data_IF_514767454421
#
_entry.id   IF_514767454421
#
_cell.length_a   1.000
_cell.length_b   1.000
_cell.length_c   1.000
_cell.angle_alpha   90.00
_cell.angle_beta   90.00
_cell.angle_gamma   90.00
#
_symmetry.space_group_name_H-M   'P 1'
#
loop_
_entity.id
_entity.type
_entity.pdbx_description
1 polymer ?
#
# COMPACT_ATOMS: atom_id res chain seq x y z
N UNK A 1 -22.85 -104.19 -2.77
CA UNK A 1 -24.50 -103.30 -2.98
C UNK A 1 -23.24 -102.58 -4.14
N UNK A 2 -23.97 -102.33 -5.35
CA UNK A 2 -23.44 -101.25 -6.28
C UNK A 2 -22.41 -101.04 -6.82
N UNK A 3 -21.93 -101.78 -8.01
CA UNK A 3 -21.10 -100.95 -9.63
C UNK A 3 -21.36 -99.47 -9.67
N UNK A 4 -20.25 -98.73 -10.42
CA UNK A 4 -20.71 -98.28 -11.76
C UNK A 4 -19.42 -97.82 -12.14
N UNK A 5 -18.70 -97.80 -13.24
CA UNK A 5 -18.00 -97.04 -14.26
C UNK A 5 -16.85 -95.76 -13.83
N UNK A 6 -15.57 -95.79 -14.61
CA UNK A 6 -14.28 -95.03 -15.36
C UNK A 6 -15.35 -93.95 -16.09
N UNK A 7 -14.29 -93.09 -16.03
CA UNK A 7 -13.77 -92.10 -17.32
C UNK A 7 -12.76 -91.03 -17.14
N UNK A 8 -11.95 -91.36 -18.01
CA UNK A 8 -10.52 -91.09 -18.18
C UNK A 8 -11.09 -89.78 -19.10
N UNK A 9 -10.09 -88.40 -19.07
CA UNK A 9 -10.01 -87.25 -19.64
C UNK A 9 -8.50 -86.95 -19.35
N UNK A 10 -7.97 -87.06 -20.85
CA UNK A 10 -6.99 -85.98 -20.33
C UNK A 10 -6.55 -84.84 -21.68
N UNK A 11 -6.40 -83.79 -21.22
CA UNK A 11 -5.98 -82.57 -22.31
C UNK A 11 -4.92 -81.70 -22.39
N UNK A 12 -4.13 -82.04 -23.45
CA UNK A 12 -2.65 -81.80 -23.67
C UNK A 12 -2.42 -80.05 -23.44
N UNK A 13 -1.53 -80.37 -22.34
CA UNK A 13 -0.86 -78.14 -22.74
C UNK A 13 -0.30 -77.96 -23.81
N UNK A 14 -1.18 -77.33 -24.77
CA UNK A 14 -0.37 -77.26 -26.35
C UNK A 14 0.15 -75.49 -25.50
N UNK A 15 1.62 -75.71 -25.43
CA UNK A 15 2.04 -74.49 -25.76
C UNK A 15 2.23 -73.60 -26.99
N UNK A 16 1.04 -72.50 -27.06
CA UNK A 16 1.31 -71.95 -28.22
C UNK A 16 2.35 -70.87 -28.13
N UNK A 17 3.37 -71.18 -28.71
CA UNK A 17 4.14 -69.67 -28.40
C UNK A 17 3.89 -69.24 -29.83
N UNK A 18 3.28 -68.21 -29.88
CA UNK A 18 2.92 -67.10 -31.29
C UNK A 18 4.39 -66.39 -31.42
N UNK A 19 5.07 -67.03 -32.13
CA UNK A 19 6.22 -66.29 -33.19
C UNK A 19 5.08 -65.25 -33.69
N UNK A 20 5.63 -64.16 -33.64
CA UNK A 20 5.23 -62.89 -34.78
C UNK A 20 6.30 -62.90 -35.50
N UNK A 21 6.63 -63.12 -36.79
CA UNK A 21 7.28 -62.42 -37.84
C UNK A 21 6.44 -61.05 -38.35
N UNK A 22 7.18 -60.47 -37.17
CA UNK A 22 7.28 -59.06 -37.64
C UNK A 22 8.14 -58.37 -39.03
N UNK A 23 7.71 -58.50 -39.92
CA UNK A 23 8.07 -57.54 -41.14
C UNK A 23 9.37 -56.99 -40.86
N UNK A 24 10.55 -56.94 -41.54
CA UNK A 24 10.86 -55.98 -42.05
C UNK A 24 10.16 -54.59 -42.62
N UNK A 25 9.21 -53.88 -41.80
CA UNK A 25 8.98 -52.51 -42.43
C UNK A 25 10.11 -51.71 -41.63
N UNK A 26 10.84 -50.78 -42.93
CA UNK A 26 11.98 -50.46 -42.37
C UNK A 26 11.47 -49.27 -41.26
N UNK A 27 11.71 -49.86 -40.04
CA UNK A 27 11.36 -48.40 -38.88
C UNK A 27 12.37 -47.85 -38.70
N UNK A 28 12.32 -46.41 -39.45
CA UNK A 28 13.31 -45.55 -39.42
C UNK A 28 12.91 -45.24 -38.21
N UNK A 29 13.97 -45.41 -37.45
CA UNK A 29 13.93 -45.16 -35.61
C UNK A 29 13.61 -43.21 -35.59
N UNK A 30 13.19 -42.88 -34.68
CA UNK A 30 12.76 -41.48 -34.33
C UNK A 30 13.78 -40.97 -34.24
N UNK A 31 14.31 -39.97 -35.61
CA UNK A 31 15.29 -39.04 -35.35
C UNK A 31 14.92 -37.89 -34.95
N UNK A 32 15.45 -36.86 -33.97
CA UNK A 32 15.40 -35.48 -33.93
C UNK A 32 16.52 -34.79 -34.33
N UNK A 33 16.42 -33.85 -35.38
CA UNK A 33 16.88 -32.70 -35.67
C UNK A 33 16.39 -31.45 -34.83
N UNK A 34 17.92 -30.93 -33.79
CA UNK A 34 17.80 -29.71 -33.26
C UNK A 34 19.31 -29.16 -33.09
N UNK A 35 19.91 -27.97 -32.84
CA UNK A 35 20.91 -26.99 -33.26
C UNK A 35 21.46 -26.53 -31.98
N UNK A 36 22.74 -25.90 -32.17
CA UNK A 36 22.97 -24.77 -31.10
C UNK A 36 22.76 -23.75 -31.45
N UNK A 37 22.45 -22.36 -31.15
CA UNK A 37 22.13 -20.86 -31.53
C UNK A 37 22.23 -20.20 -30.78
N UNK A 38 22.41 -18.60 -31.37
CA UNK A 38 22.70 -17.86 -29.73
C UNK A 38 21.53 -16.75 -30.80
N UNK A 39 20.93 -16.11 -29.65
CA UNK A 39 20.06 -14.69 -30.12
C UNK A 39 20.34 -13.90 -29.82
N UNK A 40 20.75 -12.66 -30.66
CA UNK A 40 20.89 -11.31 -29.87
C UNK A 40 19.86 -11.03 -29.25
N UNK A 41 19.68 -10.20 -28.06
CA UNK A 41 18.59 -9.78 -27.32
C UNK A 41 18.36 -8.08 -28.32
N UNK A 42 16.72 -7.48 -28.18
CA UNK A 42 16.48 -6.71 -28.28
C UNK A 42 17.03 -5.27 -27.24
N UNK A 43 17.78 -4.02 -27.43
CA UNK A 43 18.24 -3.27 -26.85
C UNK A 43 17.44 -2.93 -25.48
N UNK A 44 16.39 -3.23 -25.65
CA UNK A 44 15.67 -2.83 -24.46
C UNK A 44 14.53 -3.93 -24.31
N UNK A 45 14.73 -4.69 -23.13
CA UNK A 45 13.86 -6.04 -22.82
C UNK A 45 13.07 -5.82 -22.17
N UNK A 46 11.61 -6.28 -21.78
CA UNK A 46 10.45 -6.19 -21.40
C UNK A 46 10.22 -7.46 -20.48
N UNK A 47 9.13 -7.33 -19.51
CA UNK A 47 9.42 -9.18 -18.76
C UNK A 47 8.05 -9.27 -19.26
N UNK A 48 8.13 -10.81 -19.83
CA UNK A 48 7.04 -11.68 -21.01
C UNK A 48 7.34 -11.39 -22.20
N UNK A 49 8.69 -10.49 -22.73
CA UNK A 49 8.74 -10.42 -24.84
C UNK A 49 9.20 -11.83 -24.54
N UNK A 50 8.72 -11.86 -25.71
CA UNK A 50 9.32 -13.34 -26.57
C UNK A 50 10.75 -12.97 -27.45
N UNK A 51 11.91 -13.77 -27.07
CA UNK A 51 13.44 -12.92 -27.50
C UNK A 51 13.41 -14.39 -28.57
N UNK A 52 12.69 -15.33 -29.15
CA UNK A 52 12.94 -16.17 -30.45
C UNK A 52 12.33 -17.49 -29.78
N UNK A 53 12.30 -18.82 -31.16
CA UNK A 53 11.89 -19.80 -30.50
C UNK A 53 12.88 -21.05 -31.12
N UNK A 54 12.49 -22.15 -30.25
CA UNK A 54 13.45 -22.87 -30.09
C UNK A 54 13.37 -23.91 -31.06
N UNK A 55 14.73 -24.06 -31.75
CA UNK A 55 14.40 -25.29 -33.09
C UNK A 55 14.70 -26.42 -32.77
N UNK A 56 13.69 -27.30 -33.40
CA UNK A 56 13.49 -28.91 -32.90
C UNK A 56 12.18 -29.34 -33.91
N UNK A 57 12.91 -30.66 -34.66
CA UNK A 57 12.06 -31.45 -35.73
C UNK A 57 12.21 -32.89 -35.31
N UNK A 58 11.31 -33.56 -35.91
CA UNK A 58 11.07 -35.18 -35.66
C UNK A 58 11.03 -35.39 -37.49
N UNK A 59 11.04 -36.71 -37.61
CA UNK A 59 11.02 -37.37 -38.52
C UNK A 59 9.36 -37.90 -38.34
N UNK A 60 8.94 -37.83 -37.01
CA UNK A 60 7.59 -38.43 -36.84
C UNK A 60 6.86 -36.93 -36.26
N UNK A 61 6.91 -35.70 -36.44
CA UNK A 61 6.08 -35.05 -36.30
C UNK A 61 6.53 -34.10 -35.08
N UNK A 62 5.96 -33.03 -34.19
CA UNK A 62 6.44 -31.90 -33.49
C UNK A 62 7.07 -32.59 -32.32
N UNK A 63 8.33 -31.89 -31.91
CA UNK A 63 8.80 -32.46 -30.96
C UNK A 63 8.33 -31.55 -29.48
N UNK A 64 8.38 -31.66 -28.29
CA UNK A 64 8.76 -31.02 -27.00
C UNK A 64 9.99 -30.50 -26.00
N UNK A 65 9.87 -29.64 -26.01
CA UNK A 65 10.65 -28.79 -25.30
C UNK A 65 10.91 -28.75 -23.68
N UNK A 66 12.05 -28.61 -23.14
CA UNK A 66 11.94 -28.63 -21.64
C UNK A 66 13.14 -27.72 -20.93
N UNK A 67 13.33 -27.35 -20.54
CA UNK A 67 14.24 -26.52 -19.90
C UNK A 67 14.93 -27.31 -18.88
N UNK A 68 16.54 -27.99 -19.00
CA UNK A 68 16.99 -28.69 -18.34
C UNK A 68 17.98 -27.48 -17.15
N UNK A 69 18.70 -26.63 -17.64
CA UNK A 69 18.82 -25.33 -16.62
C UNK A 69 19.23 -24.14 -17.79
N UNK A 70 19.70 -22.98 -16.65
CA UNK A 70 19.61 -21.87 -17.16
C UNK A 70 20.90 -21.24 -16.25
N UNK A 71 21.45 -20.19 -16.96
CA UNK A 71 22.22 -19.37 -16.25
C UNK A 71 22.36 -18.10 -16.90
N UNK A 72 22.10 -17.06 -16.27
CA UNK A 72 21.25 -16.96 -14.43
C UNK A 72 20.09 -17.56 -14.57
N UNK A 73 20.40 -18.40 -13.55
CA UNK A 73 18.61 -19.20 -13.35
C UNK A 73 17.41 -18.01 -13.15
N UNK A 74 16.23 -18.64 -13.53
CA UNK A 74 15.06 -17.76 -13.60
C UNK A 74 15.05 -16.85 -14.70
N UNK A 75 16.22 -16.29 -15.72
CA UNK A 75 16.40 -15.64 -16.41
C UNK A 75 15.00 -15.67 -17.57
N UNK A 76 14.75 -16.54 -17.82
CA UNK A 76 13.99 -16.97 -19.06
C UNK A 76 12.40 -18.21 -18.58
N UNK A 77 11.17 -18.34 -19.29
CA UNK A 77 10.17 -19.27 -19.00
C UNK A 77 10.09 -19.48 -20.44
N UNK A 78 9.93 -21.08 -20.72
CA UNK A 78 9.54 -21.30 -22.18
C UNK A 78 8.06 -21.63 -22.35
N UNK A 79 7.49 -21.55 -23.58
CA UNK A 79 6.33 -21.71 -23.79
C UNK A 79 5.93 -23.05 -24.12
N UNK A 80 5.41 -23.61 -23.60
CA UNK A 80 5.36 -25.17 -24.08
C UNK A 80 4.54 -25.58 -25.28
N UNK A 81 4.04 -24.56 -26.22
CA UNK A 81 3.40 -24.62 -27.58
C UNK A 81 3.82 -24.54 -28.58
N UNK A 82 4.73 -23.88 -28.96
CA UNK A 82 5.31 -23.51 -30.03
C UNK A 82 7.19 -23.40 -29.84
N UNK A 83 7.86 -23.21 -28.63
CA UNK A 83 9.26 -23.44 -27.94
C UNK A 83 9.22 -22.08 -27.46
N UNK A 84 8.56 -20.76 -27.54
CA UNK A 84 8.92 -19.56 -27.47
C UNK A 84 9.80 -19.34 -25.69
N UNK A 85 11.19 -18.46 -26.25
CA UNK A 85 11.88 -18.04 -25.39
C UNK A 85 11.47 -16.40 -24.47
N UNK A 86 9.93 -16.78 -23.34
CA UNK A 86 9.95 -15.62 -22.91
C UNK A 86 10.66 -14.93 -21.64
N UNK A 87 10.60 -13.71 -21.85
CA UNK A 87 11.77 -13.10 -20.33
C UNK A 87 10.78 -13.41 -19.25
N UNK A 88 11.78 -13.62 -18.17
CA UNK A 88 11.33 -13.64 -16.53
C UNK A 88 11.89 -12.59 -15.93
N UNK A 89 13.54 -12.55 -16.27
CA UNK A 89 13.85 -11.44 -15.32
C UNK A 89 14.35 -10.51 -16.31
N UNK A 90 14.22 -9.20 -16.78
CA UNK A 90 14.63 -8.80 -18.12
C UNK A 90 16.10 -7.82 -17.36
N UNK A 91 16.21 -8.10 -15.83
CA UNK A 91 17.45 -7.25 -15.43
C UNK A 91 18.82 -7.71 -15.80
N UNK A 92 18.74 -9.36 -16.68
CA UNK A 92 19.97 -9.55 -16.95
C UNK A 92 19.92 -9.48 -18.37
N UNK A 93 19.42 -9.01 -19.33
CA UNK A 93 19.59 -8.38 -20.42
C UNK A 93 19.60 -7.07 -20.65
N UNK A 94 19.08 -6.14 -19.44
CA UNK A 94 19.42 -4.68 -19.56
C UNK A 94 20.30 -4.45 -18.07
N UNK A 95 20.84 -4.77 -17.52
CA UNK A 95 22.22 -4.37 -16.95
C UNK A 95 23.47 -5.15 -17.21
N UNK A 96 24.53 -4.90 -16.26
CA UNK A 96 25.84 -4.97 -16.49
C UNK A 96 26.32 -6.53 -15.59
N UNK A 97 25.00 -7.05 -14.83
CA UNK A 97 24.98 -8.37 -14.22
C UNK A 97 25.61 -9.14 -14.79
N UNK A 98 25.03 -9.67 -16.15
CA UNK A 98 25.86 -10.43 -17.10
C UNK A 98 25.36 -10.32 -18.78
N UNK A 99 26.61 -10.71 -19.82
CA UNK A 99 26.95 -11.09 -21.11
C UNK A 99 25.43 -11.37 -21.57
N UNK A 100 26.08 -12.75 -20.86
CA UNK A 100 25.22 -13.74 -21.82
C UNK A 100 24.38 -14.92 -21.48
N UNK A 101 22.91 -15.17 -21.31
CA UNK A 101 21.93 -15.78 -20.65
C UNK A 101 21.83 -17.27 -21.68
N UNK A 102 22.67 -18.23 -21.13
CA UNK A 102 22.57 -20.07 -21.29
C UNK A 102 21.78 -20.73 -21.24
N UNK A 103 20.99 -21.54 -21.58
CA UNK A 103 20.02 -22.42 -21.70
C UNK A 103 20.65 -23.96 -22.05
N UNK A 104 20.08 -25.02 -21.37
CA UNK A 104 20.50 -25.85 -22.07
C UNK A 104 18.81 -26.47 -22.05
N UNK A 105 18.68 -27.43 -23.51
CA UNK A 105 17.31 -27.59 -23.48
C UNK A 105 17.57 -29.16 -24.26
N UNK A 106 16.25 -29.81 -23.33
CA UNK A 106 15.78 -30.88 -23.67
C UNK A 106 14.94 -31.20 -24.77
N UNK A 107 15.23 -31.43 -26.23
CA UNK A 107 14.57 -31.64 -27.27
C UNK A 107 13.87 -33.18 -27.22
N UNK A 108 12.67 -33.88 -26.82
CA UNK A 108 12.28 -34.91 -26.73
C UNK A 108 10.99 -35.30 -27.86
N UNK A 109 11.46 -36.57 -28.45
CA UNK A 109 10.06 -36.87 -29.40
C UNK A 109 9.96 -38.40 -28.54
N UNK A 110 8.68 -38.89 -27.60
CA UNK A 110 8.74 -40.36 -27.58
C UNK A 110 9.62 -40.54 -26.52
N UNK A 111 10.95 -41.68 -26.31
CA UNK A 111 11.70 -41.96 -26.18
C UNK A 111 13.18 -41.76 -26.46
N UNK A 112 13.28 -40.66 -27.01
CA UNK A 112 14.43 -40.17 -28.00
C UNK A 112 14.63 -38.34 -27.47
N UNK A 113 16.14 -38.08 -26.77
CA UNK A 113 16.02 -37.11 -26.36
C UNK A 113 17.44 -36.55 -27.11
N UNK A 114 17.53 -35.45 -27.28
CA UNK A 114 18.77 -34.58 -28.03
C UNK A 114 18.40 -33.39 -26.71
N UNK A 115 20.08 -32.59 -26.67
CA UNK A 115 20.16 -31.13 -26.54
C UNK A 115 20.52 -30.52 -26.93
N UNK A 116 19.82 -29.15 -27.35
CA UNK A 116 20.27 -27.59 -27.84
C UNK A 116 20.44 -26.66 -26.45
N UNK A 117 21.97 -26.05 -27.50
CA UNK A 117 22.17 -24.87 -26.27
C UNK A 117 21.82 -23.68 -26.44
N UNK A 118 21.23 -22.77 -25.81
CA UNK A 118 21.15 -21.62 -26.34
C UNK A 118 21.77 -20.45 -25.66
N UNK A 119 22.63 -19.85 -26.20
CA UNK A 119 23.00 -18.78 -25.77
C UNK A 119 22.24 -17.10 -26.37
N UNK A 120 21.85 -16.53 -25.26
CA UNK A 120 21.14 -15.08 -25.48
C UNK A 120 22.11 -14.16 -25.39
N UNK A 121 22.75 -12.92 -25.98
CA UNK A 121 23.39 -12.10 -25.75
C UNK A 121 22.66 -11.01 -25.56
N UNK A 122 23.09 -10.12 -24.46
CA UNK A 122 22.97 -8.68 -24.36
C UNK A 122 23.54 -8.35 -25.25
N UNK A 123 22.35 -7.02 -25.80
CA UNK A 123 22.37 -5.99 -26.56
C UNK A 123 23.65 -4.83 -25.80
N UNK A 124 24.53 -4.76 -26.75
CA UNK A 124 25.67 -3.73 -25.53
C UNK A 124 25.29 -2.20 -27.08
N UNK A 125 24.42 -1.98 -28.12
CA UNK A 125 24.45 -1.25 -29.12
C UNK A 125 23.61 -0.06 -28.08
N UNK A 126 22.81 0.29 -27.23
CA UNK A 126 22.71 1.51 -26.15
C UNK A 126 23.15 1.70 -25.43
N UNK A 127 24.33 2.41 -25.16
CA UNK A 127 24.88 2.95 -24.00
C UNK A 127 24.57 3.80 -23.09
N UNK A 128 24.19 4.70 -23.16
CA UNK A 128 23.22 5.50 -22.21
C UNK A 128 21.91 4.92 -22.24
N UNK A 129 21.52 4.15 -22.26
CA UNK A 129 19.71 3.22 -21.87
C UNK A 129 18.42 4.38 -22.63
N UNK A 130 18.78 4.76 -23.27
CA UNK A 130 17.92 6.17 -23.45
C UNK A 130 16.38 5.36 -24.64
N UNK A 131 17.16 3.66 -25.01
CA UNK A 131 16.26 3.19 -25.80
C UNK A 131 16.38 3.67 -27.38
N UNK A 132 17.19 3.93 -27.74
CA UNK A 132 17.70 4.37 -29.26
C UNK A 132 19.02 3.41 -29.28
N UNK A 133 19.04 2.57 -30.11
CA UNK A 133 20.33 2.62 -30.78
C UNK A 133 21.43 3.25 -31.00
N UNK A 134 22.79 3.00 -30.80
CA UNK A 134 23.55 4.35 -30.99
C UNK A 134 23.98 4.56 -33.02
N UNK A 135 23.55 3.52 -33.64
CA UNK A 135 23.30 3.89 -35.50
C UNK A 135 22.17 4.82 -35.59
N UNK A 136 21.61 4.74 -34.62
CA UNK A 136 20.29 6.14 -35.18
C UNK A 136 19.88 6.98 -34.27
N UNK A 137 20.96 7.22 -32.89
CA UNK A 137 21.16 8.13 -32.37
C UNK A 137 21.65 9.34 -32.91
N UNK A 138 21.69 10.63 -32.48
CA UNK A 138 22.24 11.69 -32.47
C UNK A 138 23.30 12.26 -31.57
N UNK A 139 22.87 11.33 -30.18
CA UNK A 139 24.10 11.83 -29.08
C UNK A 139 23.62 9.93 -28.71
N UNK A 140 24.69 9.32 -28.84
CA UNK A 140 24.78 8.50 -28.40
C UNK A 140 25.48 7.83 -26.62
N UNK A 141 25.42 9.12 -26.51
CA UNK A 141 25.63 9.15 -24.82
C UNK A 141 25.19 9.71 -23.71
N UNK A 142 23.90 10.50 -24.36
CA UNK A 142 23.60 11.33 -23.50
C UNK A 142 21.72 10.61 -23.75
N UNK A 143 21.63 10.64 -22.13
CA UNK A 143 20.59 9.37 -21.93
C UNK A 143 19.05 9.81 -21.96
N UNK A 144 18.88 11.62 -22.74
CA UNK A 144 17.74 12.50 -22.19
C UNK A 144 18.07 12.90 -23.39
N UNK A 145 18.81 12.67 -24.65
CA UNK A 145 18.58 13.16 -25.75
C UNK A 145 18.64 11.86 -26.89
N UNK A 146 17.51 11.03 -27.85
CA UNK A 146 16.63 12.85 -28.43
C UNK A 146 15.65 13.16 -27.31
N UNK A 147 15.22 14.19 -26.91
CA UNK A 147 13.47 14.30 -26.01
C UNK A 147 12.88 13.95 -26.41
N UNK A 148 12.26 13.08 -25.75
CA UNK A 148 10.86 12.20 -25.13
C UNK A 148 9.34 12.71 -25.46
N UNK A 149 8.64 12.18 -25.24
CA UNK A 149 7.35 12.58 -25.27
C UNK A 149 7.09 11.89 -23.65
N UNK A 150 6.11 12.33 -22.76
CA UNK A 150 5.61 12.44 -21.58
C UNK A 150 5.51 10.73 -21.62
N UNK A 151 4.76 10.27 -22.59
CA UNK A 151 4.32 9.17 -22.84
C UNK A 151 5.45 7.58 -22.76
N UNK A 152 6.40 8.35 -22.91
CA UNK A 152 7.95 7.29 -23.42
C UNK A 152 8.02 6.60 -22.60
N UNK A 153 7.91 4.87 -22.76
CA UNK A 153 8.24 4.03 -22.05
C UNK A 153 9.70 3.13 -22.47
N UNK A 154 10.41 4.02 -23.86
CA UNK A 154 11.09 2.61 -24.08
C UNK A 154 12.72 2.55 -24.31
N UNK A 155 12.80 3.50 -22.66
CA UNK A 155 14.29 3.71 -22.06
C UNK A 155 14.45 2.37 -21.10
N UNK A 156 16.01 1.87 -20.68
CA UNK A 156 16.50 1.23 -19.86
C UNK A 156 16.94 1.45 -18.48
N UNK A 157 15.40 1.24 -17.97
CA UNK A 157 15.66 1.55 -16.85
C UNK A 157 17.19 0.83 -15.28
N UNK A 158 17.51 -0.35 -16.16
CA UNK A 158 18.42 -0.97 -15.45
C UNK A 158 19.82 -0.20 -15.56
N UNK A 159 20.14 0.74 -16.49
CA UNK A 159 21.20 1.13 -17.43
C UNK A 159 21.64 2.09 -16.26
N UNK A 160 22.85 2.66 -15.98
CA UNK A 160 23.77 3.43 -14.93
C UNK A 160 23.36 4.95 -15.12
N UNK A 161 23.44 5.36 -16.42
CA UNK A 161 23.92 6.14 -17.09
C UNK A 161 22.31 6.98 -17.08
N UNK A 162 21.17 6.33 -17.80
CA UNK A 162 19.88 6.74 -18.21
C UNK A 162 19.43 6.81 -16.76
N UNK A 163 19.88 5.90 -15.33
CA UNK A 163 19.13 6.08 -13.86
C UNK A 163 19.70 7.20 -13.24
N UNK A 164 20.96 8.07 -13.46
CA UNK A 164 21.17 8.95 -12.74
C UNK A 164 21.13 10.66 -13.37
N UNK A 165 20.58 10.35 -14.85
CA UNK A 165 19.99 11.65 -15.38
C UNK A 165 19.03 12.30 -14.85
N UNK A 166 18.62 13.64 -15.09
CA UNK A 166 17.96 14.29 -14.77
C UNK A 166 16.98 15.00 -16.58
N UNK A 167 16.47 13.98 -16.69
CA UNK A 167 15.97 14.74 -18.49
C UNK A 167 14.64 15.45 -18.11
N UNK A 168 14.39 16.18 -17.27
CA UNK A 168 13.02 17.26 -17.78
C UNK A 168 13.61 17.90 -16.62
N UNK A 169 14.70 18.13 -16.16
CA UNK A 169 15.48 19.39 -15.16
C UNK A 169 14.96 19.87 -14.24
N UNK A 170 14.17 19.06 -13.09
CA UNK A 170 13.46 19.40 -12.49
C UNK A 170 14.42 18.98 -10.83
N UNK A 171 15.73 18.52 -11.04
CA UNK A 171 16.51 18.27 -10.11
C UNK A 171 16.24 16.93 -9.55
N UNK A 172 15.33 16.16 -9.97
CA UNK A 172 14.99 14.75 -9.42
C UNK A 172 15.68 13.78 -10.39
N UNK A 173 16.29 12.75 -10.16
CA UNK A 173 16.99 11.79 -11.18
C UNK A 173 15.89 10.75 -11.52
N UNK A 174 16.07 10.26 -12.54
CA UNK A 174 14.91 9.47 -13.36
C UNK A 174 14.61 8.42 -12.94
N UNK A 175 15.56 7.76 -11.77
CA UNK A 175 15.59 6.58 -11.29
C UNK A 175 14.63 6.69 -9.86
N UNK A 176 14.55 8.30 -9.45
CA UNK A 176 13.80 8.56 -8.01
C UNK A 176 12.60 8.82 -8.68
N UNK A 177 12.23 9.22 -9.85
CA UNK A 177 11.04 10.08 -10.42
C UNK A 177 10.02 8.49 -10.26
N UNK A 178 11.45 7.38 -11.13
CA UNK A 178 10.79 5.85 -10.84
C UNK A 178 10.04 5.18 -9.96
N UNK A 179 10.64 5.33 -8.98
CA UNK A 179 10.36 5.32 -7.19
C UNK A 179 9.11 5.61 -6.82
N UNK A 180 9.14 6.83 -6.86
CA UNK A 180 8.11 8.11 -6.12
C UNK A 180 7.02 7.79 -7.21
N UNK A 181 7.07 7.49 -8.58
CA UNK A 181 6.00 7.63 -9.81
C UNK A 181 5.63 8.75 -10.33
N UNK A 182 6.55 9.48 -10.13
CA UNK A 182 6.60 10.63 -11.10
C UNK A 182 7.34 10.24 -12.57
N UNK A 183 7.29 11.66 -13.17
CA UNK A 183 7.59 11.24 -15.01
C UNK A 183 9.11 11.65 -15.30
N UNK A 184 10.08 11.07 -15.51
CA UNK A 184 11.20 11.00 -16.13
C UNK A 184 11.52 12.17 -17.40
N UNK A 185 10.40 12.43 -17.89
CA UNK A 185 10.57 13.10 -19.36
C UNK A 185 9.87 14.59 -18.92
N UNK A 186 9.32 14.78 -18.28
CA UNK A 186 8.33 16.00 -17.68
C UNK A 186 8.04 16.55 -16.37
N UNK A 187 8.38 17.99 -16.31
CA UNK A 187 8.71 17.98 -14.92
C UNK A 187 7.45 18.63 -14.62
N UNK A 188 6.75 17.60 -13.21
CA UNK A 188 5.64 18.20 -12.46
C UNK A 188 5.93 18.80 -11.65
N UNK A 189 6.86 19.60 -11.31
CA UNK A 189 6.34 20.40 -10.08
C UNK A 189 6.18 22.03 -11.25
N UNK A 190 5.88 22.03 -12.36
CA UNK A 190 5.20 22.77 -13.23
C UNK A 190 4.21 23.00 -13.10
N UNK A 191 3.38 22.09 -12.91
CA UNK A 191 1.80 21.91 -12.82
C UNK A 191 1.55 21.99 -11.10
N UNK A 192 0.38 23.20 -11.11
CA UNK A 192 0.41 23.96 -10.10
C UNK A 192 -0.66 22.61 -9.13
N UNK A 193 -1.02 23.04 -7.71
CA UNK A 193 -1.51 22.41 -7.00
C UNK A 193 -2.57 24.02 -6.34
N UNK A 194 -4.01 23.95 -7.54
CA UNK A 194 -4.54 24.66 -7.57
C UNK A 194 -5.23 25.21 -6.06
N UNK A 195 -6.18 23.76 -5.47
CA UNK A 195 -6.46 23.92 -4.33
C UNK A 195 -5.98 23.57 -2.84
N UNK A 196 -4.67 23.09 -3.00
CA UNK A 196 -3.71 23.03 -1.64
C UNK A 196 -4.36 21.51 -1.14
N UNK A 197 -4.85 20.84 -1.97
CA UNK A 197 -4.97 19.75 -1.34
C UNK A 197 -4.20 18.29 -1.41
N UNK A 198 -3.13 18.61 -2.16
CA UNK A 198 -1.60 17.74 -1.83
C UNK A 198 -2.15 17.00 -3.45
N UNK A 199 -3.08 17.10 -4.51
CA UNK A 199 -2.56 16.88 -5.30
C UNK A 199 -2.33 17.16 -6.83
N UNK A 200 -1.89 17.07 -7.74
CA UNK A 200 -1.32 18.09 -8.62
C UNK A 200 -2.66 18.28 -9.63
N UNK A 201 -3.09 19.30 -10.05
CA UNK A 201 -3.87 19.73 -10.96
C UNK A 201 -4.23 18.85 -12.27
N UNK A 202 -3.21 17.77 -12.29
CA UNK A 202 -2.99 16.97 -13.95
C UNK A 202 -3.81 15.66 -13.51
N UNK A 203 -3.37 15.23 -11.91
CA UNK A 203 -3.91 14.01 -12.05
C UNK A 203 -5.34 13.95 -10.60
N UNK A 204 -5.52 15.87 -10.50
CA UNK A 204 -6.62 15.58 -9.61
C UNK A 204 -7.90 15.72 -10.23
N UNK A 205 -8.92 15.37 -10.20
CA UNK A 205 -10.21 14.80 -10.58
C UNK A 205 -10.75 16.02 -10.86
N UNK A 206 -10.81 17.14 -9.25
CA UNK A 206 -11.61 18.40 -8.93
C UNK A 206 -10.77 19.48 -8.54
N UNK A 207 -9.73 19.65 -9.37
CA UNK A 207 -8.71 20.82 -9.19
C UNK A 207 -8.72 22.08 -8.58
N UNK A 208 -10.30 22.04 -8.11
CA UNK A 208 -10.47 23.46 -7.46
C UNK A 208 -11.30 23.03 -6.24
N UNK A 209 -11.35 22.07 -5.52
CA UNK A 209 -11.75 21.61 -4.76
C UNK A 209 -11.20 20.83 -3.97
N UNK A 210 -10.87 21.63 -2.62
CA UNK A 210 -9.82 20.69 -1.97
C UNK A 210 -9.97 19.73 -1.09
N UNK A 211 -10.93 19.33 -0.97
CA UNK A 211 -11.75 17.73 -0.31
C UNK A 211 -11.75 16.76 -1.01
N UNK A 212 -11.56 16.67 -2.04
CA UNK A 212 -11.61 15.88 -3.46
C UNK A 212 -10.37 15.62 -3.83
N UNK A 213 -9.85 14.34 -4.37
CA UNK A 213 -10.36 13.23 -3.40
C UNK A 213 -10.75 13.22 -1.51
N UNK A 214 -11.49 12.25 -1.29
CA UNK A 214 -12.35 12.46 0.17
C UNK A 214 -10.60 11.64 0.84
N UNK A 215 -10.21 12.89 1.36
CA UNK A 215 -8.86 12.50 2.32
C UNK A 215 -9.90 12.15 3.98
N UNK A 216 -8.67 11.59 4.75
CA UNK A 216 -9.22 11.10 5.89
C UNK A 216 -8.17 12.09 7.15
N UNK A 217 -8.59 12.10 8.26
CA UNK A 217 -7.94 12.01 9.85
C UNK A 217 -6.62 11.65 9.64
N UNK A 218 -5.31 12.57 9.89
CA UNK A 218 -3.72 12.22 9.44
C UNK A 218 -3.50 12.32 8.23
N UNK A 219 -4.17 12.40 7.37
CA UNK A 219 -3.42 12.97 6.24
C UNK A 219 -2.50 14.59 6.34
N UNK A 220 -1.76 14.39 5.90
CA UNK A 220 -0.82 15.67 5.95
C UNK A 220 -0.42 17.09 4.79
N UNK A 221 -0.82 16.03 3.45
CA UNK A 221 0.28 16.57 2.45
C UNK A 221 -0.59 17.86 1.67
N UNK A 222 -1.64 18.33 2.49
CA UNK A 222 -2.36 19.45 2.11
C UNK A 222 -0.88 20.97 2.34
N UNK A 223 -1.43 21.90 1.89
CA UNK A 223 -1.21 23.03 1.75
C UNK A 223 -1.72 24.09 2.73
N UNK A 224 -1.63 24.54 3.95
CA UNK A 224 -2.08 24.87 4.90
C UNK A 224 -2.10 26.55 4.61
N UNK A 225 -0.98 26.69 3.74
CA UNK A 225 -1.26 28.35 3.50
C UNK A 225 -1.82 28.54 2.10
N UNK A 226 -2.09 27.41 1.40
CA UNK A 226 -3.65 27.75 0.75
C UNK A 226 -4.69 28.11 0.89
N UNK A 227 -5.31 29.49 0.32
CA UNK A 227 -6.60 29.91 0.55
C UNK A 227 -7.52 29.55 0.15
N UNK A 228 -7.71 29.02 -0.65
CA UNK A 228 -8.62 27.97 -1.15
C UNK A 228 -8.51 26.57 -0.35
N UNK A 229 -7.85 26.07 0.18
CA UNK A 229 -7.79 24.79 1.02
C UNK A 229 -8.43 25.35 2.68
N UNK A 230 -7.87 26.62 3.22
CA UNK A 230 -7.91 26.82 4.07
C UNK A 230 -9.23 27.24 4.53
N UNK A 231 -10.07 28.05 3.22
CA UNK A 231 -11.30 28.00 3.35
C UNK A 231 -12.58 27.25 3.21
N UNK A 232 -11.84 25.97 2.97
CA UNK A 232 -13.24 24.68 2.37
C UNK A 232 -13.33 24.15 4.25
N UNK A 233 -14.14 23.26 3.96
CA UNK A 233 -14.78 22.65 5.36
C UNK A 233 -14.89 21.51 5.36
N UNK A 234 -13.62 20.07 5.10
CA UNK A 234 -13.70 19.26 4.26
C UNK A 234 -14.75 17.85 5.53
N UNK A 235 -14.09 18.17 6.72
CA UNK A 235 -15.14 17.29 7.18
C UNK A 235 -16.62 17.58 7.58
N UNK A 236 -16.61 18.78 7.51
CA UNK A 236 -18.57 19.43 7.04
C UNK A 236 -19.22 19.70 8.62
N UNK A 237 -18.13 20.36 9.45
CA UNK A 237 -18.69 20.67 10.47
C UNK A 237 -18.73 21.90 10.64
N UNK A 238 -18.94 22.85 9.49
CA UNK A 238 -18.72 24.35 9.47
C UNK A 238 -17.82 24.99 9.92
N UNK A 239 -16.63 24.39 10.24
CA UNK A 239 -15.77 25.29 10.96
C UNK A 239 -14.46 24.97 9.92
N UNK A 240 -13.63 26.40 9.14
CA UNK A 240 -12.95 26.08 8.06
C UNK A 240 -11.42 25.58 8.37
N UNK A 241 -11.16 24.54 7.58
CA UNK A 241 -9.98 23.93 7.42
C UNK A 241 -8.97 24.26 8.15
N UNK A 242 -8.28 25.84 7.58
CA UNK A 242 -7.40 26.63 8.45
C UNK A 242 -7.85 27.15 10.05
N UNK A 243 -8.64 27.28 10.33
CA UNK A 243 -9.33 27.85 11.56
C UNK A 243 -9.20 26.05 12.11
N UNK A 244 -9.26 25.16 11.79
CA UNK A 244 -9.29 23.77 12.68
C UNK A 244 -8.03 23.38 12.56
N UNK A 245 -6.71 23.45 12.08
CA UNK A 245 -5.43 23.51 12.13
C UNK A 245 -5.15 24.50 13.25
N UNK A 246 -5.48 26.01 13.00
CA UNK A 246 -5.22 26.71 14.01
C UNK A 246 -5.67 26.69 15.64
N UNK A 247 -6.86 26.04 15.26
CA UNK A 247 -6.82 25.48 16.91
C UNK A 247 -6.34 23.67 17.26
N UNK A 248 -5.75 23.52 16.34
CA UNK A 248 -5.28 22.01 16.34
C UNK A 248 -6.47 21.04 16.29
N UNK A 249 -7.37 21.11 15.26
CA UNK A 249 -7.97 19.92 14.74
C UNK A 249 -7.63 19.15 13.26
N UNK A 250 -8.45 18.29 13.09
CA UNK A 250 -8.21 17.73 11.96
C UNK A 250 -9.29 18.21 10.91
N UNK A 251 -8.95 18.74 9.83
CA UNK A 251 -10.09 19.18 8.89
C UNK A 251 -10.35 17.99 7.98
N UNK A 252 -10.40 17.02 8.24
CA UNK A 252 -10.64 15.94 7.56
C UNK A 252 -11.55 14.49 8.49
N UNK A 253 -12.61 13.70 7.77
CA UNK A 253 -13.01 13.17 8.48
C UNK A 253 -12.53 12.30 8.84
N UNK A 254 -13.61 11.52 9.53
CA UNK A 254 -13.26 9.82 10.29
C UNK A 254 -13.71 8.97 8.78
N UNK A 255 -12.67 8.22 8.49
CA UNK A 255 -13.30 7.13 7.48
C UNK A 255 -14.26 6.19 8.17
N UNK A 256 -15.06 5.93 7.30
CA UNK A 256 -16.63 4.95 7.07
C UNK A 256 -16.17 3.38 7.25
N UNK A 257 -15.79 3.77 8.37
CA UNK A 257 -15.45 2.28 8.96
C UNK A 257 -15.76 2.11 10.72
N UNK A 258 -15.97 1.14 11.38
CA UNK A 258 -16.54 0.64 12.64
C UNK A 258 -15.94 1.73 13.67
N UNK A 259 -15.91 2.44 14.59
CA UNK A 259 -15.37 3.36 15.46
C UNK A 259 -13.99 2.93 16.26
N UNK A 260 -14.44 1.48 16.58
CA UNK A 260 -13.19 0.79 17.32
C UNK A 260 -12.16 0.73 16.35
N UNK A 261 -12.45 -0.08 15.38
CA UNK A 261 -11.43 0.28 13.58
C UNK A 261 -10.32 1.35 14.13
N UNK A 262 -10.95 2.91 13.88
CA UNK A 262 -10.44 3.79 13.62
C UNK A 262 -9.39 4.48 14.95
N UNK A 263 -9.61 3.76 16.03
CA UNK A 263 -8.96 4.38 17.51
C UNK A 263 -7.69 3.14 17.71
N UNK A 264 -7.87 2.18 17.30
CA UNK A 264 -6.78 1.16 17.57
C UNK A 264 -7.10 0.17 19.21
N UNK A 265 -8.29 0.82 19.68
CA UNK A 265 -8.66 0.48 20.83
C UNK A 265 -9.77 0.64 21.11
N UNK A 266 -10.27 0.03 22.35
CA UNK A 266 -11.77 -0.05 22.50
C UNK A 266 -11.93 1.41 23.35
N UNK A 267 -12.88 2.08 22.78
CA UNK A 267 -12.86 3.37 23.18
C UNK A 267 -14.31 3.04 24.64
N UNK A 268 -15.27 2.02 24.88
CA UNK A 268 -15.53 0.97 25.53
C UNK A 268 -14.96 1.37 26.85
N UNK A 269 -13.28 1.29 26.87
CA UNK A 269 -12.73 1.44 28.25
C UNK A 269 -12.80 2.38 29.12
N UNK A 270 -13.41 3.63 28.39
CA UNK A 270 -13.84 4.88 29.14
C UNK A 270 -15.56 5.17 29.53
N UNK A 271 -16.00 3.70 28.78
CA UNK A 271 -17.63 4.17 29.27
C UNK A 271 -18.28 2.88 30.57
N UNK A 272 -17.66 3.37 31.33
CA UNK A 272 -17.22 3.29 33.09
C UNK A 272 -16.89 3.92 34.18
N UNK A 273 -16.59 3.62 35.63
CA UNK A 273 -16.77 5.21 36.29
C UNK A 273 -15.18 4.67 36.14
N UNK A 274 -14.46 5.92 36.21
CA UNK A 274 -13.19 6.65 35.86
C UNK A 274 -12.44 7.42 37.19
N UNK A 275 -11.35 7.25 37.18
CA UNK A 275 -10.98 8.14 38.10
C UNK A 275 -9.95 9.44 37.77
N UNK A 276 -10.63 10.83 38.43
CA UNK A 276 -9.82 12.43 38.05
C UNK A 276 -9.07 12.44 38.73
N UNK A 277 -7.81 13.09 38.53
CA UNK A 277 -7.07 13.84 38.57
C UNK A 277 -7.38 15.28 38.50
N UNK A 278 -7.47 16.47 39.38
CA UNK A 278 -7.61 17.99 39.09
C UNK A 278 -6.15 18.16 39.62
N UNK A 279 -5.58 19.24 38.96
CA UNK A 279 -4.67 19.92 39.26
C UNK A 279 -4.97 20.81 40.57
N UNK A 280 -6.16 21.51 40.89
CA UNK A 280 -6.86 22.98 41.21
C UNK A 280 -7.05 21.92 42.20
N UNK A 281 -7.96 20.92 42.47
CA UNK A 281 -9.47 20.41 42.86
C UNK A 281 -8.71 18.90 43.82
N UNK A 282 -7.73 18.54 43.00
CA UNK A 282 -7.31 16.93 43.49
C UNK A 282 -8.14 15.85 42.97
N UNK A 283 -8.52 14.77 43.92
CA UNK A 283 -8.98 13.30 43.38
C UNK A 283 -10.74 13.27 43.44
N UNK A 284 -11.01 12.88 42.08
CA UNK A 284 -12.44 12.77 41.75
C UNK A 284 -12.40 11.41 40.96
N UNK A 285 -14.28 11.46 40.90
CA UNK A 285 -14.88 10.19 40.26
C UNK A 285 -16.04 10.78 39.46
N UNK A 286 -15.97 10.04 37.65
CA UNK A 286 -16.72 10.40 36.76
C UNK A 286 -16.96 9.11 35.76
N UNK A 287 -18.31 9.14 35.43
CA UNK A 287 -19.04 8.05 34.40
C UNK A 287 -18.72 8.45 33.00
N UNK A 288 -17.35 7.57 32.08
CA UNK A 288 -17.50 8.01 30.80
C UNK A 288 -18.71 7.24 30.39
N UNK A 289 -19.59 7.62 29.30
CA UNK A 289 -20.42 6.80 28.11
C UNK A 289 -20.42 7.72 26.86
N UNK A 290 -20.07 6.84 25.55
CA UNK A 290 -19.91 6.89 24.71
C UNK A 290 -21.14 7.29 23.88
N UNK A 291 -21.01 8.33 23.26
CA UNK A 291 -21.61 9.19 22.48
C UNK A 291 -22.04 8.62 20.63
N UNK A 292 -23.08 8.75 20.24
CA UNK A 292 -23.69 8.26 18.86
C UNK A 292 -22.45 8.75 18.34
N UNK A 293 -21.93 9.96 18.02
CA UNK A 293 -20.66 9.87 16.93
C UNK A 293 -19.12 9.47 17.58
N UNK A 294 -18.49 9.16 16.64
CA UNK A 294 -17.42 8.50 16.32
C UNK A 294 -16.38 9.06 17.32
N UNK A 295 -15.56 8.76 18.14
CA UNK A 295 -15.07 9.92 18.53
C UNK A 295 -15.55 10.69 19.79
N UNK A 296 -16.36 10.51 20.01
CA UNK A 296 -16.76 11.51 21.69
C UNK A 296 -17.58 10.87 22.63
N UNK A 297 -16.60 10.82 24.20
CA UNK A 297 -17.16 10.43 24.95
C UNK A 297 -17.62 11.72 26.03
N UNK A 298 -19.02 11.24 26.38
CA UNK A 298 -19.55 12.38 28.21
C UNK A 298 -19.29 11.80 28.95
N UNK A 299 -18.24 12.96 29.44
CA UNK A 299 -18.01 12.54 30.93
C UNK A 299 -19.41 13.07 31.83
N UNK A 300 -19.80 12.07 32.41
CA UNK A 300 -20.70 12.41 33.70
C UNK A 300 -20.59 12.45 34.92
N UNK A 301 -21.50 13.57 35.71
CA UNK A 301 -21.24 13.49 37.22
C UNK A 301 -21.08 14.58 37.73
N UNK A 302 -20.87 15.57 38.59
CA UNK A 302 -20.57 16.74 39.20
C UNK A 302 -18.68 16.43 39.47
N UNK A 303 -17.74 15.26 39.70
CA UNK A 303 -16.95 14.32 40.30
C UNK A 303 -16.07 14.85 38.94
N UNK A 304 -16.18 15.42 37.96
CA UNK A 304 -15.29 15.49 36.26
C UNK A 304 -13.84 16.33 37.18
N UNK A 305 -14.34 17.29 37.15
CA UNK A 305 -13.40 18.32 37.58
C UNK A 305 -13.13 18.59 38.93
N UNK A 306 -13.89 17.56 40.17
CA UNK A 306 -13.59 18.08 41.60
C UNK A 306 -14.11 19.17 42.13
N UNK A 307 -15.07 19.82 41.37
CA UNK A 307 -15.44 21.02 41.75
C UNK A 307 -16.83 21.15 43.08
N UNK A 308 -16.83 20.40 43.14
CA UNK A 308 -18.46 19.80 44.26
C UNK A 308 -19.35 20.37 43.79
N UNK A 309 -19.54 19.79 42.63
CA UNK A 309 -20.91 19.39 41.46
C UNK A 309 -21.67 18.66 42.65
N UNK A 310 -22.98 18.76 42.85
CA UNK A 310 -24.24 17.74 43.61
C UNK A 310 -25.06 17.41 42.83
N UNK A 311 -25.21 17.82 41.51
CA UNK A 311 -26.16 17.23 40.44
C UNK A 311 -25.29 15.97 39.44
N UNK A 312 -26.37 15.27 39.05
CA UNK A 312 -25.51 14.46 37.96
C UNK A 312 -25.80 14.41 36.71
N UNK A 313 -26.46 15.48 36.34
CA UNK A 313 -26.87 15.62 35.11
C UNK A 313 -25.78 16.67 34.45
N UNK A 314 -24.53 17.00 35.01
CA UNK A 314 -23.05 17.73 34.63
C UNK A 314 -23.24 16.38 33.60
N UNK A 315 -22.24 17.20 31.93
CA UNK A 315 -22.13 16.20 30.92
C UNK A 315 -21.40 16.62 30.33
N UNK A 316 -20.05 16.45 30.12
CA UNK A 316 -19.24 17.51 29.17
C UNK A 316 -18.70 16.20 27.99
N UNK A 317 -19.12 16.64 26.57
CA UNK A 317 -18.20 16.09 25.51
C UNK A 317 -16.93 16.05 25.32
N UNK A 318 -16.44 15.15 25.37
CA UNK A 318 -14.90 14.86 25.02
C UNK A 318 -14.75 14.34 23.45
N UNK A 319 -14.19 14.97 22.58
CA UNK A 319 -13.54 14.68 21.21
C UNK A 319 -12.58 14.35 21.25
N UNK A 320 -12.20 12.78 20.88
CA UNK A 320 -10.94 12.25 20.57
C UNK A 320 -10.80 12.22 18.95
N UNK A 321 -9.27 12.47 18.68
CA UNK A 321 -8.66 12.43 17.20
C UNK A 321 -7.89 11.66 17.12
N UNK A 322 -7.67 10.19 16.44
CA UNK A 322 -6.14 9.82 16.27
C UNK A 322 -5.06 10.70 16.12
N UNK A 323 -4.36 10.29 16.06
CA UNK A 323 -2.48 10.87 15.17
C UNK A 323 -2.70 10.20 13.92
N UNK A 324 -2.74 8.96 13.75
CA UNK A 324 -3.12 8.86 11.94
C UNK A 324 -4.13 7.10 12.63
N UNK A 325 -4.44 6.72 11.27
CA UNK A 325 -5.60 5.74 11.08
C UNK A 325 -5.01 4.25 11.86
N UNK A 326 -3.56 4.53 12.21
CA UNK A 326 -3.03 2.94 12.62
C UNK A 326 -3.07 3.07 14.29
N UNK A 327 -2.78 4.60 14.91
CA UNK A 327 -2.10 5.45 15.93
C UNK A 327 -3.12 4.84 16.71
N UNK A 328 -2.66 4.48 18.06
CA UNK A 328 -3.65 4.06 19.69
C UNK A 328 -3.88 5.31 20.41
N UNK A 329 -2.92 6.23 20.01
CA UNK A 329 -2.72 7.91 21.05
C UNK A 329 -3.09 9.07 19.72
N UNK A 330 -3.29 9.90 20.66
CA UNK A 330 -3.96 11.06 19.73
C UNK A 330 -4.67 12.38 20.39
N UNK A 331 -4.93 12.94 20.25
CA UNK A 331 -6.10 14.28 20.93
C UNK A 331 -6.88 14.21 21.36
N UNK A 332 -7.40 14.60 22.45
CA UNK A 332 -8.51 14.98 23.17
C UNK A 332 -8.94 15.88 23.32
N UNK A 333 -10.24 16.85 23.34
CA UNK A 333 -10.65 18.14 22.97
C UNK A 333 -12.22 18.61 23.48
N UNK A 334 -12.06 19.00 24.54
CA UNK A 334 -13.63 19.80 24.57
C UNK A 334 -13.78 21.13 23.93
N UNK A 335 -14.80 21.21 23.21
CA UNK A 335 -14.93 22.72 22.49
C UNK A 335 -16.11 23.37 23.96
N UNK A 336 -16.12 25.10 23.81
CA UNK A 336 -17.11 25.63 24.76
C UNK A 336 -17.97 25.08 25.26
N UNK A 337 -18.29 24.72 26.15
CA UNK A 337 -19.23 23.93 26.65
C UNK A 337 -19.74 24.43 28.45
N UNK A 338 -21.08 24.89 28.13
CA UNK A 338 -21.92 25.39 29.47
C UNK A 338 -21.94 24.04 30.17
N UNK A 339 -21.76 24.25 31.21
CA UNK A 339 -22.42 23.29 32.67
C UNK A 339 -23.03 24.30 33.90
N UNK A 340 -23.93 23.24 34.58
CA UNK A 340 -23.88 24.05 35.77
C UNK A 340 -23.64 23.10 37.31
N UNK A 341 -23.32 23.71 38.19
CA UNK A 341 -22.96 23.09 39.06
C UNK A 341 -24.02 23.48 40.25
N UNK A 342 -24.89 22.43 40.97
CA UNK A 342 -25.70 22.77 42.05
C UNK A 342 -24.92 22.54 43.47
N UNK A 343 -25.19 23.83 44.25
CA UNK A 343 -24.35 23.22 45.70
C UNK A 343 -24.71 22.67 46.28
N UNK A 344 -24.06 22.06 47.60
CA UNK A 344 -24.32 21.08 48.52
C UNK A 344 -25.78 21.31 49.47
N UNK A 345 -26.24 22.79 49.45
CA UNK A 345 -27.32 22.70 50.01
C UNK A 345 -28.81 22.60 48.66
N UNK A 346 -28.55 22.04 47.70
CA UNK A 346 -29.34 21.87 46.20
C UNK A 346 -30.09 23.04 46.39
N UNK A 347 -29.87 24.38 46.37
CA UNK A 347 -30.77 25.36 46.15
C UNK A 347 -30.46 26.32 45.22
N UNK A 348 -28.60 26.32 45.33
CA UNK A 348 -28.23 27.55 44.60
C UNK A 348 -27.41 26.61 43.07
N UNK A 349 -27.49 27.14 42.38
CA UNK A 349 -26.85 26.11 40.72
C UNK A 349 -26.14 27.49 40.71
N UNK A 350 -24.69 27.30 40.20
CA UNK A 350 -23.80 28.44 39.51
C UNK A 350 -23.51 27.41 37.89
N UNK A 351 -23.39 28.73 36.65
CA UNK A 351 -22.80 27.76 35.36
C UNK A 351 -21.66 28.25 35.30
N UNK A 352 -21.11 27.70 34.20
CA UNK A 352 -19.77 27.50 34.03
C UNK A 352 -19.38 27.25 32.54
N UNK A 353 -18.43 27.48 31.83
CA UNK A 353 -18.21 27.39 30.39
C UNK A 353 -16.64 26.42 30.62
N UNK A 354 -16.34 25.06 30.03
CA UNK A 354 -15.35 24.64 29.79
C UNK A 354 -14.67 24.25 28.75
N UNK A 355 -13.40 24.97 28.04
CA UNK A 355 -12.42 24.22 26.98
C UNK A 355 -11.72 24.06 27.37
N UNK A 356 -11.34 22.79 26.50
CA UNK A 356 -9.64 22.25 26.98
C UNK A 356 -9.33 21.64 25.41
N UNK A 357 -7.57 21.20 25.42
CA UNK A 357 -6.75 20.62 24.66
C UNK A 357 -5.95 19.67 25.45
N UNK A 358 -6.09 18.12 24.88
CA UNK A 358 -5.26 17.23 25.72
C UNK A 358 -4.67 16.32 24.77
N UNK A 359 -3.98 15.20 24.70
CA UNK A 359 -3.78 13.95 24.27
C UNK A 359 -4.54 12.63 25.49
N UNK A 360 -4.82 11.75 24.40
CA UNK A 360 -4.74 10.31 25.02
C UNK A 360 -3.90 9.25 24.79
N UNK A 361 -3.48 8.42 25.41
CA UNK A 361 -2.68 7.23 25.37
C UNK A 361 -3.45 6.21 26.13
N UNK A 362 -4.00 5.43 24.56
CA UNK A 362 -4.74 4.29 24.32
C UNK A 362 -4.14 3.14 25.01
N UNK A 363 -3.01 2.67 25.24
CA UNK A 363 -2.14 1.80 25.57
C UNK A 363 -2.24 1.81 27.64
N UNK A 364 -1.89 2.73 27.90
CA UNK A 364 -2.56 3.33 29.35
C UNK A 364 -4.07 3.57 29.48
N UNK A 365 -4.52 3.43 28.93
CA UNK A 365 -6.08 4.40 29.22
C UNK A 365 -5.77 5.35 29.54
N UNK A 366 -4.85 6.70 29.13
CA UNK A 366 -5.00 7.88 30.19
C UNK A 366 -5.25 8.91 28.86
N UNK A 367 -6.32 9.59 29.88
CA UNK A 367 -7.07 11.40 28.86
C UNK A 367 -5.98 11.87 30.11
N UNK A 368 -5.25 13.07 29.58
CA UNK A 368 -4.85 14.55 29.86
C UNK A 368 -5.01 15.31 28.93
N UNK A 369 -6.04 16.33 29.74
CA UNK A 369 -6.60 17.35 29.38
C UNK A 369 -5.59 18.48 30.41
N UNK A 370 -5.30 19.64 29.70
CA UNK A 370 -5.22 21.06 29.84
C UNK A 370 -6.79 21.93 29.71
N UNK A 371 -7.35 22.74 30.43
CA UNK A 371 -8.40 23.32 30.67
C UNK A 371 -8.15 24.43 30.39
N UNK A 372 -9.17 25.50 30.16
CA UNK A 372 -10.36 26.70 31.22
C UNK A 372 -11.21 26.76 30.91
N UNK A 373 -11.46 26.82 32.60
CA UNK A 373 -12.82 27.05 33.08
C UNK A 373 -13.69 28.25 33.37
N UNK A 374 -14.03 28.80 33.50
CA UNK A 374 -14.74 30.46 33.31
C UNK A 374 -16.21 30.53 34.09
N UNK A 375 -16.38 30.87 35.45
CA UNK A 375 -17.68 31.12 35.97
C UNK A 375 -18.07 32.22 35.51
N UNK A 376 -19.80 32.20 35.25
CA UNK A 376 -20.66 32.50 34.25
C UNK A 376 -21.30 33.71 35.38
N UNK A 377 -21.10 34.28 36.38
CA UNK A 377 -21.93 35.12 37.46
C UNK A 377 -21.06 36.85 36.82
N UNK A 378 -21.88 37.69 37.08
CA UNK A 378 -22.07 39.16 37.06
C UNK A 378 -21.34 39.63 38.19
N UNK A 379 -21.45 39.29 38.76
CA UNK A 379 -20.68 39.94 40.72
C UNK A 379 -19.65 39.37 41.01
N UNK A 380 -18.56 38.70 39.81
CA UNK A 380 -17.29 38.02 40.07
C UNK A 380 -16.41 38.94 38.77
N UNK A 381 -15.39 39.55 39.74
CA UNK A 381 -14.05 40.79 38.32
C UNK A 381 -13.73 39.42 37.81
N UNK A 382 -13.52 39.85 36.34
CA UNK A 382 -13.11 39.03 35.24
C UNK A 382 -12.16 38.46 35.57
N UNK A 383 -10.74 38.82 36.32
CA UNK A 383 -9.65 37.94 36.60
C UNK A 383 -9.71 37.35 37.82
N UNK A 384 -10.64 36.70 38.31
CA UNK A 384 -11.27 36.34 39.20
C UNK A 384 -12.34 34.63 38.73
N UNK A 385 -12.69 35.31 37.60
CA UNK A 385 -13.73 33.85 36.56
C UNK A 385 -12.84 32.80 35.80
N UNK A 386 -11.86 33.20 35.81
CA UNK A 386 -10.60 32.14 35.10
C UNK A 386 -10.31 31.37 35.33
N UNK A 387 -10.30 29.90 35.12
CA UNK A 387 -9.37 29.24 36.07
C UNK A 387 -8.47 28.11 35.18
N UNK A 388 -7.33 28.08 35.01
CA UNK A 388 -6.96 27.21 34.05
C UNK A 388 -6.12 25.47 35.37
N UNK A 389 -6.12 25.23 34.14
CA UNK A 389 -5.31 23.74 35.08
C UNK A 389 -5.33 22.13 34.14
N UNK A 390 -5.02 21.24 34.92
CA UNK A 390 -4.95 20.06 33.78
C UNK A 390 -5.22 18.66 35.04
N UNK A 391 -6.52 17.86 33.99
CA UNK A 391 -6.83 16.92 34.62
C UNK A 391 -6.80 16.07 33.17
N UNK A 392 -6.45 14.70 34.25
CA UNK A 392 -5.96 13.67 33.99
C UNK A 392 -7.38 12.87 34.19
N UNK A 393 -7.28 11.56 33.33
CA UNK A 393 -8.26 10.50 33.81
C UNK A 393 -8.07 9.40 33.24
N UNK A 394 -8.27 8.27 33.81
CA UNK A 394 -7.63 6.92 34.22
C UNK A 394 -8.84 5.90 34.41
N UNK A 395 -8.79 4.50 34.08
CA UNK A 395 -9.31 3.96 34.64
C UNK A 395 -8.79 3.50 35.94
N UNK A 396 -10.08 3.56 37.26
CA UNK A 396 -9.83 2.87 38.27
C UNK A 396 -8.96 1.77 39.00
#
# INVERSE_FOLDING_TARGET
>A
MKTIFKSIIGVFLLLISFSCDESKDNVSGILINTEDFTIEAPIVVKKRDTLGFLKGSSNKGEVTFSLISQTPENSVVLGLRYGEIIVESPEFFNSDITDEVNLVIEVKKQQETKISNVTIRRNLNDPDGDGVESSMDSDPNSPCLPVQDVNYTGYNSYNSIWREADCDQDGISNIDELTNGTNPYFDESSIGDTDGDGLKDDVDSDPNNPCLPEQFIGYQDFDAENDIWAAADCNGNGISNGDEVAAGRSPYPFPDIPCNDIFNFELENYARELRTVDSNNGEGVTIGVVGEQCGTIFFTGGGIFNQGCFNDDVRIPFYFEPSDQTSSNGRVFVELTEYSCLSEDRMSSRNFTVEGLGTYAGASRTVELTYIITQLDDDIPDDERVTTGTLIIRPL
#
